data_IF_861069091229
#
_entry.id   IF_861069091229
#
_cell.length_a   1.000
_cell.length_b   1.000
_cell.length_c   1.000
_cell.angle_alpha   90.00
_cell.angle_beta   90.00
_cell.angle_gamma   90.00
#
_symmetry.space_group_name_H-M   'P 1'
#
loop_
_entity.id
_entity.type
_entity.pdbx_description
1 polymer ?
#
# COMPACT_ATOMS: atom_id res chain seq x y z
N UNK A 1 24.93 21.52 42.39
CA UNK A 1 23.56 21.88 42.40
C UNK A 1 23.23 21.57 40.93
N UNK A 2 24.03 22.78 39.98
CA UNK A 2 23.22 22.78 38.33
C UNK A 2 23.86 21.53 37.67
N UNK A 3 24.69 20.53 37.87
CA UNK A 3 24.87 19.35 37.21
C UNK A 3 23.78 18.40 37.13
N UNK A 4 23.12 18.55 38.33
CA UNK A 4 21.60 17.01 38.64
C UNK A 4 20.74 17.61 37.70
N UNK A 5 20.55 18.92 38.09
CA UNK A 5 19.11 19.45 37.31
C UNK A 5 19.43 19.59 35.67
N UNK A 6 20.20 19.52 35.13
CA UNK A 6 20.98 19.84 33.52
C UNK A 6 20.81 18.39 33.20
N UNK A 7 21.52 16.73 34.22
CA UNK A 7 21.22 15.56 33.78
C UNK A 7 19.82 15.30 33.93
N UNK A 8 18.63 15.62 34.23
CA UNK A 8 17.51 15.34 34.57
C UNK A 8 16.89 15.76 33.81
N UNK A 9 17.01 17.14 32.43
CA UNK A 9 16.56 17.54 31.83
C UNK A 9 16.99 16.86 30.54
N UNK A 10 18.20 16.61 30.34
CA UNK A 10 17.97 15.62 29.21
C UNK A 10 18.20 14.10 29.21
N UNK A 11 17.61 13.64 30.35
CA UNK A 11 16.83 11.83 30.18
C UNK A 11 15.47 12.48 30.38
N UNK A 12 14.51 13.54 29.92
CA UNK A 12 13.27 14.19 29.75
C UNK A 12 13.32 14.51 28.29
N UNK A 13 14.25 14.94 27.62
CA UNK A 13 14.27 15.24 26.39
C UNK A 13 14.84 13.82 25.34
N UNK A 14 15.79 13.00 26.03
CA UNK A 14 15.65 11.72 25.35
C UNK A 14 14.76 10.92 25.74
N UNK A 15 13.54 10.92 26.30
CA UNK A 15 12.35 10.01 26.70
C UNK A 15 11.50 10.40 26.12
N UNK A 16 11.37 11.79 25.86
CA UNK A 16 10.35 12.50 25.00
C UNK A 16 10.72 12.04 23.34
N UNK A 17 11.95 12.18 23.15
CA UNK A 17 12.09 11.79 21.28
C UNK A 17 12.03 10.15 21.35
N UNK A 18 12.25 9.77 21.81
CA UNK A 18 11.99 8.07 22.05
C UNK A 18 10.50 7.80 21.82
N UNK A 19 9.65 9.07 22.68
CA UNK A 19 8.14 9.12 22.59
C UNK A 19 7.79 8.62 20.88
N UNK A 20 8.47 10.44 20.71
CA UNK A 20 7.86 10.72 19.44
C UNK A 20 7.72 9.63 17.98
N UNK A 21 9.20 9.05 17.62
CA UNK A 21 10.04 7.71 16.77
C UNK A 21 8.62 6.52 16.95
N UNK A 22 8.13 6.49 18.26
CA UNK A 22 7.01 5.27 18.09
C UNK A 22 5.66 5.63 17.61
N UNK A 23 5.64 6.93 18.07
CA UNK A 23 4.16 7.23 17.39
C UNK A 23 3.97 7.60 15.65
N UNK A 24 5.26 7.43 14.86
CA UNK A 24 5.13 7.73 13.63
C UNK A 24 4.71 6.49 12.42
N UNK A 25 5.04 5.42 13.14
CA UNK A 25 5.09 4.18 12.23
C UNK A 25 3.86 4.43 11.79
N UNK A 26 3.46 4.59 11.16
CA UNK A 26 2.08 4.42 9.81
C UNK A 26 2.56 2.53 9.62
N UNK A 27 1.53 1.99 9.89
CA UNK A 27 1.47 0.35 10.09
C UNK A 27 0.96 0.46 8.31
N UNK A 28 1.47 0.21 7.41
CA UNK A 28 1.06 0.23 6.02
C UNK A 28 1.96 -1.11 5.79
N UNK A 29 3.09 -1.92 6.88
CA UNK A 29 3.46 -2.78 6.12
C UNK A 29 4.88 -2.42 5.64
N UNK A 30 5.50 -3.49 4.90
CA UNK A 30 6.63 -2.92 4.54
C UNK A 30 6.57 -2.23 3.15
N UNK A 31 7.72 -1.54 2.79
CA UNK A 31 7.89 -1.00 1.33
C UNK A 31 9.22 -1.27 0.55
N UNK A 32 8.94 -2.00 -0.93
CA UNK A 32 9.39 -1.87 -2.22
C UNK A 32 8.81 -1.07 -2.93
N UNK A 33 10.33 -0.50 -3.55
CA UNK A 33 9.87 0.70 -4.86
C UNK A 33 9.90 -0.37 -5.98
N UNK A 34 9.03 -0.07 -6.92
CA UNK A 34 9.26 -0.32 -8.46
C UNK A 34 9.01 0.77 -9.37
N UNK A 35 10.27 1.42 -10.16
CA UNK A 35 10.13 2.35 -10.93
C UNK A 35 9.24 3.59 -10.39
N UNK A 36 9.62 3.90 -8.83
CA UNK A 36 8.57 5.37 -8.94
C UNK A 36 7.74 4.91 -7.98
N UNK A 37 6.73 3.85 -8.07
CA UNK A 37 5.57 3.15 -7.31
C UNK A 37 6.15 2.43 -6.21
N UNK A 38 5.69 3.29 -5.22
CA UNK A 38 5.86 2.70 -3.67
C UNK A 38 4.83 1.35 -3.56
N UNK A 39 5.51 0.24 -3.22
CA UNK A 39 4.43 -0.76 -2.59
C UNK A 39 4.32 -1.41 -1.45
N UNK A 40 3.60 -0.92 -0.68
CA UNK A 40 3.54 -1.52 0.78
C UNK A 40 3.16 -2.99 0.69
N UNK A 41 3.23 -3.48 1.51
CA UNK A 41 2.54 -5.17 1.30
C UNK A 41 2.78 -5.45 2.83
N UNK A 42 1.58 -6.17 3.37
CA UNK A 42 1.48 -6.95 4.91
C UNK A 42 2.33 -8.44 4.69
N UNK A 43 2.41 -8.60 5.96
CA UNK A 43 2.43 -10.09 6.12
C UNK A 43 2.08 -11.10 5.75
N UNK A 44 0.85 -10.55 5.21
CA UNK A 44 -0.27 -11.49 4.61
C UNK A 44 0.20 -12.34 3.25
N UNK A 45 1.15 -11.43 2.71
CA UNK A 45 1.76 -11.77 1.08
C UNK A 45 3.19 -12.07 1.16
N UNK A 46 3.80 -13.04 0.70
CA UNK A 46 5.01 -13.43 0.14
C UNK A 46 5.75 -12.25 -0.62
N UNK A 47 6.95 -12.49 -0.48
CA UNK A 47 7.88 -12.01 -1.23
C UNK A 47 7.94 -11.99 -2.87
N UNK A 48 7.84 -13.18 -2.80
CA UNK A 48 6.94 -13.95 -4.41
C UNK A 48 5.80 -13.06 -4.93
N UNK A 49 4.77 -12.90 -3.66
CA UNK A 49 3.67 -12.08 -4.69
C UNK A 49 3.70 -10.76 -4.60
N UNK A 50 5.33 -10.20 -3.78
CA UNK A 50 5.29 -8.79 -4.40
C UNK A 50 5.94 -8.46 -5.78
N UNK A 51 7.09 -9.43 -5.80
CA UNK A 51 7.87 -9.45 -6.81
C UNK A 51 7.16 -9.45 -8.26
N UNK A 52 5.52 -10.43 -7.80
CA UNK A 52 5.37 -10.96 -9.55
C UNK A 52 4.14 -9.37 -9.73
N UNK A 53 3.66 -8.94 -8.29
CA UNK A 53 2.96 -7.43 -8.88
C UNK A 53 3.71 -6.32 -9.49
N UNK A 54 4.84 -6.62 -8.70
CA UNK A 54 5.83 -5.34 -8.77
C UNK A 54 6.27 -5.10 -10.40
N UNK A 55 6.28 -6.65 -10.69
CA UNK A 55 7.22 -6.75 -12.54
C UNK A 55 5.43 -6.45 -13.33
N UNK A 56 4.51 -7.11 -12.72
CA UNK A 56 3.31 -6.57 -13.57
C UNK A 56 3.19 -5.33 -13.67
N UNK A 57 3.15 -4.35 -12.59
CA UNK A 57 2.80 -3.26 -12.59
C UNK A 57 4.07 -2.43 -13.68
N UNK A 58 5.32 -2.63 -13.65
CA UNK A 58 6.14 -2.65 -14.60
C UNK A 58 5.77 -2.66 -16.23
N UNK A 59 4.99 -3.98 -16.12
CA UNK A 59 5.04 -4.10 -17.67
C UNK A 59 4.09 -3.59 -18.32
N UNK A 60 2.86 -3.29 -17.54
CA UNK A 60 1.64 -2.84 -17.82
C UNK A 60 1.78 -1.15 -18.13
N UNK A 61 2.73 -0.73 -17.44
CA UNK A 61 3.10 0.87 -17.59
C UNK A 61 2.09 1.72 -16.39
N UNK A 62 1.68 0.75 -15.49
CA UNK A 62 1.14 1.46 -14.22
C UNK A 62 2.63 2.13 -13.34
N UNK A 63 3.51 1.27 -12.91
CA UNK A 63 4.91 2.02 -12.44
C UNK A 63 5.92 2.30 -13.63
N UNK A 64 5.82 3.79 -14.00
CA UNK A 64 6.01 4.83 -15.16
C UNK A 64 7.06 5.83 -14.52
N UNK A 65 7.51 5.60 -13.14
CA UNK A 65 8.87 6.83 -13.15
C UNK A 65 7.76 7.57 -11.94
N UNK A 66 6.84 7.90 -12.40
CA UNK A 66 5.86 8.93 -11.32
C UNK A 66 5.64 8.07 -9.78
N UNK A 67 5.60 9.02 -9.15
CA UNK A 67 5.10 8.83 -7.53
C UNK A 67 3.80 8.43 -7.61
N UNK A 68 3.36 6.52 -7.08
CA UNK A 68 2.07 6.46 -7.42
C UNK A 68 2.51 5.31 -5.48
N UNK A 69 1.41 5.40 -4.92
CA UNK A 69 0.84 4.65 -3.81
C UNK A 69 -0.10 3.45 -4.02
N UNK A 70 0.46 2.33 -3.52
CA UNK A 70 -0.57 0.83 -3.37
C UNK A 70 0.26 0.34 -2.78
N UNK A 71 -1.00 -1.11 -1.95
CA UNK A 71 -0.59 -1.77 -1.00
C UNK A 71 -1.10 -3.27 -1.69
N UNK A 72 -0.18 -3.78 -1.44
CA UNK A 72 -0.87 -5.84 -1.41
C UNK A 72 -1.23 -6.06 0.45
N UNK A 73 -2.53 -6.64 0.41
CA UNK A 73 -3.01 -7.33 1.34
C UNK A 73 -3.35 -8.55 0.93
N UNK A 74 -3.89 -9.53 1.52
CA UNK A 74 -4.63 -10.83 0.99
C UNK A 74 -5.26 -11.05 2.74
N UNK A 75 -6.78 -11.13 2.24
CA UNK A 75 -7.54 -11.42 3.42
C UNK A 75 -7.91 -13.17 2.74
N UNK A 76 -7.81 -14.62 3.22
CA UNK A 76 -8.02 -15.21 3.25
C UNK A 76 -7.49 -15.78 2.00
N UNK A 77 -8.34 -16.05 0.52
CA UNK A 77 -7.71 -16.34 -0.74
C UNK A 77 -7.75 -15.45 -1.84
N UNK A 78 -8.02 -14.25 -1.06
CA UNK A 78 -8.47 -13.28 -1.70
C UNK A 78 -7.21 -12.35 -1.62
N UNK A 79 -6.47 -11.93 -3.01
CA UNK A 79 -5.83 -10.47 -2.50
C UNK A 79 -6.68 -9.07 -2.75
N UNK A 80 -5.82 -8.47 -2.04
CA UNK A 80 -6.60 -7.26 -2.55
C UNK A 80 -5.04 -5.72 -2.85
N UNK A 81 -5.45 -5.85 -4.40
CA UNK A 81 -4.66 -4.39 -4.72
C UNK A 81 -4.93 -3.06 -4.30
N UNK A 82 -4.76 -2.52 -3.58
CA UNK A 82 -4.93 -1.32 -2.65
C UNK A 82 -4.21 0.13 -3.18
N UNK A 83 -5.23 0.98 -3.98
CA UNK A 83 -4.47 2.14 -4.23
C UNK A 83 -5.02 3.33 -3.82
N UNK A 84 -3.85 4.37 -3.69
CA UNK A 84 -4.18 5.48 -3.62
C UNK A 84 -4.78 6.06 -4.76
N UNK A 85 -5.69 7.21 -4.77
CA UNK A 85 -6.62 7.59 -6.14
C UNK A 85 -6.70 9.01 -5.48
N UNK A 86 -6.83 9.96 -6.76
CA UNK A 86 -7.49 11.52 -6.10
C UNK A 86 -9.19 10.80 -6.05
N UNK A 87 -9.14 12.04 -4.78
CA UNK A 87 -10.83 12.41 -4.79
C UNK A 87 -11.82 12.57 -5.70
N UNK A 88 -12.64 12.03 -5.45
CA UNK A 88 -13.31 11.66 -6.50
C UNK A 88 -13.52 10.51 -7.50
N UNK A 89 -12.29 10.18 -7.85
CA UNK A 89 -12.13 8.79 -9.02
C UNK A 89 -12.86 7.24 -8.51
N UNK A 90 -13.09 7.29 -7.22
CA UNK A 90 -13.87 6.27 -6.65
C UNK A 90 -15.12 6.56 -7.03
N UNK A 91 -15.86 7.69 -7.65
CA UNK A 91 -17.21 7.82 -8.04
C UNK A 91 -17.60 7.71 -9.66
N UNK A 92 -16.15 7.93 -10.21
CA UNK A 92 -16.52 7.80 -11.59
C UNK A 92 -16.74 6.24 -12.18
N UNK A 93 -17.52 6.14 -12.95
CA UNK A 93 -17.71 4.58 -13.60
C UNK A 93 -16.66 4.23 -14.66
N UNK A 94 -15.88 5.06 -15.27
CA UNK A 94 -14.74 4.45 -16.10
C UNK A 94 -13.49 4.26 -15.05
N UNK A 95 -13.18 4.57 -14.40
CA UNK A 95 -12.70 4.31 -13.14
C UNK A 95 -12.53 3.10 -12.37
N UNK A 96 -13.69 3.18 -12.14
CA UNK A 96 -13.98 1.33 -11.76
C UNK A 96 -14.30 0.32 -12.21
N UNK A 97 -14.70 0.53 -13.95
CA UNK A 97 -14.67 -0.29 -14.65
C UNK A 97 -13.39 -0.91 -14.85
N UNK A 98 -12.40 0.56 -14.89
CA UNK A 98 -10.58 0.24 -15.00
C UNK A 98 -10.16 -0.65 -13.74
N UNK A 99 -10.96 -0.42 -12.55
CA UNK A 99 -10.06 -0.97 -11.43
C UNK A 99 -10.67 -2.68 -11.37
N UNK A 100 -12.02 -2.97 -11.72
CA UNK A 100 -12.14 -4.38 -11.95
C UNK A 100 -11.37 -4.91 -12.66
N UNK A 101 -10.96 -4.29 -14.05
CA UNK A 101 -10.46 -4.65 -15.18
C UNK A 101 -9.01 -5.25 -14.70
N UNK A 102 -7.84 -4.36 -14.15
CA UNK A 102 -6.89 -4.12 -13.13
C UNK A 102 -6.98 -5.51 -12.04
N UNK A 103 -8.06 -5.82 -11.76
CA UNK A 103 -8.13 -7.10 -10.51
C UNK A 103 -8.41 -8.66 -11.48
N UNK A 104 -8.81 -8.41 -12.38
CA UNK A 104 -8.60 -9.73 -13.36
C UNK A 104 -7.83 -10.00 -14.31
N UNK A 105 -6.88 -9.16 -14.40
CA UNK A 105 -5.51 -8.94 -15.06
C UNK A 105 -4.28 -9.27 -14.40
N UNK A 106 -4.27 -8.74 -13.01
CA UNK A 106 -3.80 -9.27 -11.50
C UNK A 106 -3.75 -10.65 -11.32
N UNK A 107 -5.31 -11.08 -11.21
CA UNK A 107 -5.43 -12.70 -11.43
C UNK A 107 -4.73 -13.53 -12.13
N UNK A 108 -5.07 -12.78 -13.45
CA UNK A 108 -4.32 -13.77 -14.36
C UNK A 108 -3.40 -13.75 -14.66
N UNK A 109 -2.32 -12.62 -14.72
CA UNK A 109 -0.79 -12.53 -15.14
C UNK A 109 0.20 -12.73 -13.77
N UNK A 110 -0.20 -12.16 -12.16
CA UNK A 110 0.54 -12.25 -10.97
C UNK A 110 -0.03 -13.21 -10.16
N UNK A 111 -0.78 -13.40 -9.83
CA UNK A 111 -1.47 -14.42 -9.13
C UNK A 111 -2.17 -15.85 -9.52
N UNK A 112 -1.67 -16.59 -10.62
CA UNK A 112 -2.11 -17.24 -11.25
C UNK A 112 -3.29 -17.67 -10.81
N UNK A 113 -4.45 -16.84 -11.14
CA UNK A 113 -5.82 -17.19 -11.00
C UNK A 113 -6.13 -17.13 -10.06
N UNK A 114 -5.69 -16.67 -8.63
CA UNK A 114 -6.50 -16.35 -7.33
C UNK A 114 -7.38 -15.48 -7.58
N UNK A 115 -8.39 -15.33 -6.70
CA UNK A 115 -9.00 -13.86 -6.73
C UNK A 115 -8.50 -13.08 -6.08
N UNK A 116 -8.80 -11.68 -6.99
CA UNK A 116 -8.12 -10.15 -6.26
C UNK A 116 -9.55 -9.48 -6.23
N UNK A 117 -9.37 -8.43 -5.54
CA UNK A 117 -10.05 -7.39 -5.18
C UNK A 117 -9.22 -5.63 -5.64
N UNK A 118 -9.43 -4.57 -6.40
CA UNK A 118 -9.22 -4.06 -6.31
C UNK A 118 -10.06 -2.43 -5.18
N UNK A 119 -8.85 -2.06 -4.12
CA UNK A 119 -9.76 -0.89 -3.35
C UNK A 119 -8.98 0.34 -3.96
N UNK A 120 -9.82 1.27 -4.38
CA UNK A 120 -9.71 2.81 -4.23
C UNK A 120 -9.33 2.95 -3.16
N UNK A 121 -8.25 3.80 -2.61
CA UNK A 121 -8.00 4.17 -1.28
C UNK A 121 -7.54 5.81 -1.38
N UNK A 122 -7.95 6.56 -0.12
CA UNK A 122 -7.74 7.83 0.43
C UNK A 122 -6.01 7.57 0.35
N UNK A 123 -5.25 8.95 0.86
CA UNK A 123 -4.11 9.17 1.16
C UNK A 123 -3.64 8.56 2.11
N UNK A 124 -3.98 7.89 2.66
CA UNK A 124 -4.13 7.23 3.97
C UNK A 124 -4.14 5.63 3.68
N UNK A 125 -4.26 5.31 3.11
CA UNK A 125 -4.55 3.92 2.52
C UNK A 125 -6.15 3.27 3.04
N UNK A 126 -7.09 4.15 3.52
CA UNK A 126 -8.44 3.74 4.08
C UNK A 126 -9.22 3.62 2.81
N UNK A 127 -9.55 2.58 2.73
CA UNK A 127 -10.47 2.18 1.63
C UNK A 127 -11.90 3.03 1.33
N UNK A 128 -11.99 3.27 -0.06
CA UNK A 128 -13.48 4.55 -0.40
C UNK A 128 -14.30 3.22 -0.93
N UNK A 129 -13.68 2.32 -2.31
CA UNK A 129 -14.97 1.71 -2.60
C UNK A 129 -13.84 0.10 -2.56
N UNK A 130 -14.90 -1.04 -3.01
CA UNK A 130 -14.14 -1.54 -3.41
C UNK A 130 -14.73 -2.62 -4.78
N UNK A 131 -13.39 -3.18 -5.60
CA UNK A 131 -13.78 -3.49 -6.67
C UNK A 131 -13.51 -4.63 -6.71
N UNK A 132 -14.51 -5.71 -7.12
CA UNK A 132 -14.24 -6.67 -7.32
C UNK A 132 -13.78 -7.11 -8.80
N UNK A 133 -12.81 -8.13 -8.97
CA UNK A 133 -12.50 -8.71 -10.33
C UNK A 133 -13.56 -8.58 -11.93
N UNK A 134 -13.86 -8.38 -12.80
CA UNK A 134 -14.54 -8.64 -13.18
C UNK A 134 -14.80 -9.88 -13.72
N UNK A 135 -15.75 -10.65 -14.18
CA UNK A 135 -16.04 -11.89 -14.59
C UNK A 135 -16.14 -11.62 -16.22
N UNK A 136 -15.91 -12.65 -16.47
CA UNK A 136 -15.22 -13.26 -18.57
C UNK A 136 -15.78 -14.32 -18.57
#
# INVERSE_FOLDING_TARGET
>A
MEKKIVSKWYLCVLAFSIFLFATSCNDYGELKMFNGTQVYYTKAVTMSDVDNLGTYLVDAGFADGEEKTVQLNKTGNTYEFRMVVKKGIEQDQEYRDLGKLMAAELSAYAFNGARVETHFCDDRLKTLIVLPMAKY
#
